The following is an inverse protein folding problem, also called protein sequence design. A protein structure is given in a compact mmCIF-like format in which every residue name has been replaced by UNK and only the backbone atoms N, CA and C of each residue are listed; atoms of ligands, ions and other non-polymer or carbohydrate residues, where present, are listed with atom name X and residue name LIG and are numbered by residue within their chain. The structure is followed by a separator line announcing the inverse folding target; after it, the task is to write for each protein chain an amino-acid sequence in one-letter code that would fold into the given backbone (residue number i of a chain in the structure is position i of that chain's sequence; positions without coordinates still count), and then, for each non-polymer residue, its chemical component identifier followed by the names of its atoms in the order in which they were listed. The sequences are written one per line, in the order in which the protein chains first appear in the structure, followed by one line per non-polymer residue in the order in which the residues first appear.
data_IF_599002936481
#
_entry.id   IF_599002936481
#
_cell.length_a   1.000
_cell.length_b   1.000
_cell.length_c   1.000
_cell.angle_alpha   90.00
_cell.angle_beta   90.00
_cell.angle_gamma   90.00
#
_symmetry.space_group_name_H-M   'P 1'
#
loop_
_entity.id
_entity.type
_entity.pdbx_description
1 polymer ?
#
# COMPACT_ATOMS: atom_id res chain seq x y z
N UNK A 1 21.53 -1.23 16.91
CA UNK A 1 21.67 0.10 15.29
C UNK A 1 20.80 -0.27 14.30
N UNK A 2 19.65 0.44 14.23
CA UNK A 2 18.26 0.26 13.44
C UNK A 2 18.86 1.02 12.25
N UNK A 3 19.47 -0.12 11.13
CA UNK A 3 19.65 0.73 9.97
C UNK A 3 18.32 0.32 9.18
N UNK A 4 17.67 2.12 9.26
CA UNK A 4 16.28 2.29 8.89
C UNK A 4 16.56 2.14 6.80
N UNK A 5 15.98 1.05 6.76
CA UNK A 5 16.08 0.53 4.79
C UNK A 5 15.41 1.59 4.58
N UNK A 6 15.88 2.80 3.26
CA UNK A 6 14.90 3.62 2.80
C UNK A 6 14.06 3.79 2.28
N UNK A 7 13.85 2.44 2.25
CA UNK A 7 12.42 1.94 1.19
C UNK A 7 11.73 1.19 2.15
N UNK A 8 11.40 1.45 3.00
CA UNK A 8 10.29 0.72 4.28
C UNK A 8 9.58 2.21 5.08
N UNK A 9 8.42 1.90 4.95
CA UNK A 9 7.52 2.77 6.01
C UNK A 9 7.92 2.87 7.69
N UNK A 10 7.58 4.55 7.72
CA UNK A 10 7.71 4.96 9.01
C UNK A 10 6.66 4.42 9.67
N UNK A 11 6.58 3.72 10.85
CA UNK A 11 5.85 3.42 11.90
C UNK A 11 4.92 4.47 12.32
N UNK A 12 5.94 5.92 12.70
CA UNK A 12 5.45 7.07 12.39
C UNK A 12 4.21 7.62 11.60
N UNK A 13 4.78 7.48 10.83
CA UNK A 13 3.59 8.00 9.64
C UNK A 13 2.70 7.02 9.39
N UNK A 14 2.55 5.53 9.81
CA UNK A 14 1.61 4.56 9.19
C UNK A 14 0.61 5.20 10.68
N UNK A 15 0.96 5.49 11.53
CA UNK A 15 0.52 6.22 13.38
C UNK A 15 -0.70 7.14 12.73
N UNK A 16 0.28 7.94 12.21
CA UNK A 16 -0.61 9.31 11.81
C UNK A 16 -1.67 9.17 10.66
N UNK A 17 -1.19 8.56 9.57
CA UNK A 17 -2.62 8.17 8.46
C UNK A 17 -3.52 6.92 9.48
N UNK A 18 -3.12 5.86 10.09
CA UNK A 18 -4.69 5.07 11.16
C UNK A 18 -5.30 6.42 11.94
N UNK A 19 -4.87 7.50 12.27
CA UNK A 19 -5.30 8.60 13.46
C UNK A 19 -6.14 9.28 12.38
N UNK A 20 -5.65 9.88 11.47
CA UNK A 20 -6.39 10.71 10.61
C UNK A 20 -7.74 9.90 10.09
N UNK A 21 -7.71 8.56 9.64
CA UNK A 21 -9.00 7.70 9.51
C UNK A 21 -9.32 7.56 10.05
N UNK A 22 -9.04 6.91 11.36
CA UNK A 22 -9.79 6.56 12.44
C UNK A 22 -10.50 7.85 13.43
N UNK A 23 -9.94 8.64 13.42
CA UNK A 23 -10.47 9.61 14.42
C UNK A 23 -10.71 9.00 15.33
N UNK A 24 -12.23 10.32 16.35
CA UNK A 24 -12.80 9.17 17.52
C UNK A 24 -12.81 8.02 17.30
N UNK A 25 -12.57 7.21 16.47
CA UNK A 25 -13.08 5.60 16.17
C UNK A 25 -13.97 4.98 15.15
N UNK A 26 -13.98 3.84 14.77
CA UNK A 26 -14.52 3.21 14.11
C UNK A 26 -15.75 2.86 13.96
N UNK A 27 -16.71 3.81 14.59
CA UNK A 27 -17.65 3.28 15.16
C UNK A 27 -18.62 1.45 14.49
N UNK A 28 -18.00 1.88 12.89
CA UNK A 28 -19.36 0.75 12.44
C UNK A 28 -18.45 -0.67 12.46
N UNK A 29 -17.08 -0.58 12.97
CA UNK A 29 -16.33 -1.84 13.15
C UNK A 29 -16.94 -2.34 14.85
N UNK A 30 -17.33 -1.62 15.34
CA UNK A 30 -17.88 -1.81 16.78
C UNK A 30 -19.21 -2.50 16.97
N UNK A 31 -19.64 -2.99 15.82
CA UNK A 31 -20.72 -3.37 15.75
C UNK A 31 -20.54 -5.03 15.88
N UNK A 32 -19.11 -5.02 14.88
CA UNK A 32 -18.76 -6.22 15.20
C UNK A 32 -18.35 -7.05 16.09
N UNK A 33 -18.21 -8.16 16.66
CA UNK A 33 -17.47 -9.22 17.51
C UNK A 33 -16.03 -8.67 17.92
N UNK A 34 -15.70 -8.93 18.90
CA UNK A 34 -14.70 -8.70 18.97
C UNK A 34 -13.39 -9.72 19.11
N UNK A 35 -14.63 -11.45 18.76
CA UNK A 35 -14.23 -12.64 18.52
C UNK A 35 -14.06 -12.71 17.47
N UNK A 36 -14.82 -12.11 16.06
CA UNK A 36 -14.82 -12.15 14.63
C UNK A 36 -13.91 -12.75 13.79
N UNK A 37 -13.73 -13.88 13.19
CA UNK A 37 -12.71 -13.55 12.51
C UNK A 37 -13.11 -13.74 11.12
N UNK A 38 -12.12 -12.71 9.72
CA UNK A 38 -12.72 -12.46 8.40
C UNK A 38 -11.77 -13.00 7.79
N UNK A 39 -12.25 -13.81 6.54
CA UNK A 39 -11.02 -13.47 5.08
C UNK A 39 -11.67 -12.19 4.24
N UNK A 40 -10.55 -11.74 3.58
CA UNK A 40 -11.11 -10.88 2.44
C UNK A 40 -9.75 -10.66 1.70
N UNK A 41 -10.06 -9.93 0.57
CA UNK A 41 -9.23 -10.28 -0.77
C UNK A 41 -9.32 -8.90 -1.15
N UNK A 42 -8.21 -8.55 -1.81
CA UNK A 42 -7.68 -6.74 -2.76
C UNK A 42 -8.10 -7.24 -4.31
N UNK A 43 -8.35 -6.71 -5.15
CA UNK A 43 -8.40 -6.76 -6.43
C UNK A 43 -8.00 -5.88 -7.11
N UNK A 44 -7.44 -5.82 -8.36
CA UNK A 44 -7.26 -4.50 -9.17
C UNK A 44 -8.48 -4.55 -10.37
N UNK A 45 -8.66 -3.26 -10.01
CA UNK A 45 -9.99 -3.18 -11.17
C UNK A 45 -9.23 -2.57 -12.50
N UNK A 46 -7.87 -1.79 -12.72
CA UNK A 46 -7.59 -1.57 -13.74
C UNK A 46 -6.29 -2.38 -13.70
N UNK A 47 -5.80 -2.02 -15.18
CA UNK A 47 -4.45 -2.76 -15.18
C UNK A 47 -2.97 -1.50 -14.61
N UNK A 48 -2.14 -2.28 -13.84
CA UNK A 48 -1.17 -1.44 -12.78
C UNK A 48 -0.03 -1.72 -12.40
N UNK A 49 1.04 -1.01 -12.16
CA UNK A 49 2.57 -2.03 -11.48
C UNK A 49 1.39 -1.57 -10.53
N UNK A 50 1.99 -3.27 -9.51
CA UNK A 50 1.61 -3.29 -8.00
C UNK A 50 2.58 -2.82 -7.14
N UNK A 51 2.23 -1.54 -5.98
CA UNK A 51 3.93 -0.83 -5.49
C UNK A 51 2.78 -0.72 -4.59
N UNK A 52 3.81 -0.43 -3.11
CA UNK A 52 3.29 -0.60 -1.71
C UNK A 52 2.75 -1.54 -0.71
N UNK A 53 3.36 -2.33 -0.98
CA UNK A 53 2.55 -4.28 -0.49
C UNK A 53 3.37 -3.64 0.86
N UNK A 54 4.69 -3.41 1.39
CA UNK A 54 5.27 -3.24 2.21
C UNK A 54 4.15 -1.51 3.48
N UNK A 55 4.24 -0.74 2.71
CA UNK A 55 3.05 0.44 3.74
C UNK A 55 1.69 -0.13 3.60
N UNK A 56 1.29 -1.30 3.25
CA UNK A 56 -0.32 -1.74 2.84
C UNK A 56 -0.40 -3.10 4.64
N UNK A 57 0.74 -3.81 4.16
CA UNK A 57 1.50 -4.60 5.61
C UNK A 57 1.38 -3.65 6.49
N UNK A 58 2.09 -3.01 7.09
CA UNK A 58 2.45 -2.58 8.11
C UNK A 58 1.27 -1.08 8.29
N UNK A 59 0.07 -1.09 8.02
CA UNK A 59 -1.10 -0.46 8.59
C UNK A 59 -1.75 -1.66 9.25
N UNK A 60 -1.65 -2.87 8.66
CA UNK A 60 -2.70 -4.02 9.40
C UNK A 60 -1.89 -4.79 10.78
N UNK A 61 -0.21 -4.44 10.45
CA UNK A 61 0.57 -5.02 11.68
C UNK A 61 0.38 -4.07 12.66
N UNK A 62 0.08 -2.28 12.15
CA UNK A 62 0.09 -1.72 13.75
C UNK A 62 -1.49 -1.70 14.11
N UNK A 63 -2.32 -2.28 13.71
CA UNK A 63 -3.67 -2.52 14.21
C UNK A 63 -3.38 -3.84 14.98
N UNK A 64 -3.35 -4.80 14.10
CA UNK A 64 -3.20 -5.69 14.89
C UNK A 64 -1.88 -7.32 14.23
N UNK A 65 -0.90 -7.54 14.58
CA UNK A 65 0.30 -8.28 14.38
C UNK A 65 -0.35 -9.86 13.63
N UNK A 66 -1.39 -10.06 13.90
CA UNK A 66 -2.10 -11.26 13.62
C UNK A 66 -2.60 -11.23 12.85
N UNK A 67 -2.82 -10.45 11.96
CA UNK A 67 -3.44 -11.10 10.34
C UNK A 67 -2.16 -11.06 9.57
N UNK A 68 -2.99 -11.84 9.29
CA UNK A 68 -1.82 -12.72 8.15
C UNK A 68 -2.34 -12.14 6.61
N UNK A 69 -1.32 -11.77 5.88
CA UNK A 69 -1.58 -11.34 4.33
C UNK A 69 -0.37 -12.40 3.02
N UNK A 70 -1.30 -12.56 2.72
CA UNK A 70 -0.49 -13.71 1.35
C UNK A 70 -0.82 -12.85 -0.10
N UNK A 71 0.47 -12.42 -0.78
CA UNK A 71 -0.04 -11.54 -1.78
C UNK A 71 0.87 -12.42 -2.94
N UNK A 72 0.19 -12.34 -4.29
CA UNK A 72 -0.25 -13.03 -5.36
C UNK A 72 1.20 -12.26 -6.02
N UNK A 73 1.88 -11.20 -5.68
CA UNK A 73 2.89 -10.45 -6.70
C UNK A 73 3.66 -9.71 -6.19
N UNK A 74 4.74 -9.04 -6.04
CA UNK A 74 5.60 -8.41 -5.15
C UNK A 74 5.54 -7.01 -6.21
N UNK A 75 6.16 -5.73 -5.67
CA UNK A 75 6.13 -4.60 -5.80
C UNK A 75 6.82 -4.54 -7.09
N UNK A 76 6.65 -3.60 -8.02
CA UNK A 76 7.11 -3.62 -9.61
C UNK A 76 6.54 -4.58 -10.42
N UNK A 77 6.15 -5.51 -10.00
CA UNK A 77 5.09 -6.55 -11.24
C UNK A 77 3.71 -5.59 -11.97
N UNK A 78 3.70 -6.30 -13.33
CA UNK A 78 2.65 -5.82 -13.69
C UNK A 78 1.51 -6.78 -13.84
N UNK A 79 -0.05 -6.01 -12.74
CA UNK A 79 -0.69 -7.11 -12.99
C UNK A 79 -1.62 -6.13 -13.61
N UNK A 80 -3.41 -7.01 -14.14
CA UNK A 80 -3.89 -6.99 -15.23
C UNK A 80 -5.47 -6.79 -14.39
N UNK A 81 -6.35 -5.72 -14.88
CA UNK A 81 -7.69 -5.50 -14.23
C UNK A 81 -7.89 -6.95 -13.69
N UNK A 82 -8.82 -6.99 -12.88
CA UNK A 82 -9.31 -8.54 -12.35
C UNK A 82 -8.46 -9.34 -11.20
N UNK A 83 -7.11 -8.94 -10.83
CA UNK A 83 -6.01 -9.65 -10.73
C UNK A 83 -6.37 -10.07 -9.36
N UNK A 84 -6.22 -11.36 -8.58
CA UNK A 84 -5.84 -11.17 -7.27
C UNK A 84 -4.87 -10.88 -6.64
N UNK A 85 -4.87 -9.19 -5.63
CA UNK A 85 -3.25 -9.48 -5.54
C UNK A 85 -3.03 -9.37 -4.27
N UNK A 86 -4.17 -10.03 -2.94
CA UNK A 86 -3.52 -10.60 -1.79
C UNK A 86 -4.91 -11.21 -1.35
N UNK A 87 -5.06 -11.85 -0.67
CA UNK A 87 -5.13 -13.01 0.63
C UNK A 87 -5.12 -12.23 2.23
N UNK A 88 -6.25 -11.75 2.38
CA UNK A 88 -6.06 -11.21 3.75
C UNK A 88 -6.97 -12.07 4.91
N UNK A 89 -6.28 -12.39 6.31
CA UNK A 89 -7.22 -13.40 7.61
C UNK A 89 -6.88 -12.62 8.82
N UNK A 90 -7.74 -12.40 9.80
CA UNK A 90 -8.00 -12.08 10.88
C UNK A 90 -9.21 -11.66 11.65
N UNK A 91 -8.84 -10.53 12.63
CA UNK A 91 -9.76 -9.77 13.03
C UNK A 91 -11.28 -9.29 12.22
N UNK A 92 -12.14 -9.39 12.07
CA UNK A 92 -12.96 -8.72 11.27
C UNK A 92 -12.97 -7.11 11.69
N UNK A 93 -12.82 -6.57 12.93
CA UNK A 93 -12.80 -5.42 13.23
C UNK A 93 -11.53 -4.52 12.85
N UNK A 94 -10.36 -5.18 12.79
CA UNK A 94 -8.85 -4.81 12.74
C UNK A 94 -9.20 -4.95 10.94
N UNK A 95 -9.35 -5.53 10.43
CA UNK A 95 -9.49 -5.81 8.45
C UNK A 95 -10.29 -4.57 8.42
N UNK A 96 -11.51 -4.47 8.76
CA UNK A 96 -12.57 -3.45 8.47
C UNK A 96 -11.57 -2.10 8.52
N UNK A 97 -11.33 -1.78 9.57
CA UNK A 97 -10.51 -0.53 10.31
C UNK A 97 -9.66 0.24 9.71
N UNK A 98 -8.41 -1.12 9.25
CA UNK A 98 -7.55 -0.64 8.35
C UNK A 98 -7.51 -0.44 6.69
N UNK A 99 -8.83 -1.17 6.36
CA UNK A 99 -9.31 -1.25 4.95
C UNK A 99 -8.74 -0.04 4.11
N UNK A 100 -9.70 1.13 4.63
CA UNK A 100 -9.27 2.34 3.68
C UNK A 100 -7.74 3.24 3.60
N UNK A 101 -7.37 2.70 4.79
CA UNK A 101 -5.85 3.41 5.08
C UNK A 101 -4.60 2.66 4.18
N UNK A 102 -5.30 1.60 3.87
CA UNK A 102 -4.21 0.22 3.38
C UNK A 102 -4.23 0.82 1.83
N UNK A 103 -5.69 0.36 1.48
CA UNK A 103 -6.05 0.69 0.00
C UNK A 103 -5.71 2.25 -0.57
N UNK A 104 -5.91 3.16 0.14
CA UNK A 104 -5.39 4.82 -0.12
C UNK A 104 -3.65 4.69 -0.60
N UNK A 105 -3.08 3.72 0.40
CA UNK A 105 -1.19 3.87 0.17
C UNK A 105 -1.18 3.26 -0.74
N UNK A 106 -1.96 1.63 -1.29
CA UNK A 106 -1.62 1.06 -2.12
C UNK A 106 -1.82 1.50 -3.70
N UNK A 107 -3.12 1.70 -3.61
CA UNK A 107 -3.46 2.55 -4.73
C UNK A 107 -2.48 3.92 -5.17
N UNK A 108 -2.27 4.33 -4.01
CA UNK A 108 -1.28 6.01 -4.52
C UNK A 108 0.42 5.34 -4.98
N UNK A 109 0.40 4.82 -4.47
CA UNK A 109 1.85 4.03 -4.44
C UNK A 109 2.21 3.54 -5.75
N UNK A 110 0.86 2.02 -6.25
CA UNK A 110 0.36 1.96 -7.62
C UNK A 110 0.42 2.74 -8.50
N UNK A 111 -0.26 4.01 -8.35
CA UNK A 111 -0.80 4.94 -9.34
C UNK A 111 0.77 5.49 -9.78
N UNK A 112 1.43 6.13 -9.10
CA UNK A 112 2.67 6.79 -8.80
C UNK A 112 3.81 5.44 -9.74
N UNK A 113 3.58 4.38 -9.82
CA UNK A 113 4.39 3.57 -10.33
C UNK A 113 4.46 3.30 -11.72
N UNK A 114 2.80 2.89 -11.93
CA UNK A 114 2.44 2.72 -13.34
C UNK A 114 2.61 4.14 -14.19
N UNK A 115 2.39 5.34 -13.52
CA UNK A 115 2.68 6.04 -14.59
C UNK A 115 4.12 6.61 -14.82
N UNK A 116 4.78 5.92 -13.75
CA UNK A 116 6.86 5.90 -14.01
C UNK A 116 7.13 4.93 -14.66
N UNK A 117 6.39 3.66 -15.04
CA UNK A 117 6.73 3.12 -15.91
C UNK A 117 6.41 3.24 -17.89
N UNK A 118 5.42 3.83 -17.59
CA UNK A 118 4.80 4.97 -18.86
C UNK A 118 5.52 5.27 -19.31
N UNK A 119 6.47 6.30 -18.82
CA UNK A 119 7.22 6.89 -18.86
C UNK A 119 8.69 6.19 -19.28
N UNK A 120 8.88 5.16 -18.59
CA UNK A 120 10.26 4.80 -18.80
C UNK A 120 9.98 3.25 -19.78
N UNK A 121 8.95 2.80 -20.18
CA UNK A 121 8.73 2.49 -21.53
C UNK A 121 8.91 3.43 -22.80
N UNK A 122 8.28 4.48 -22.62
CA UNK A 122 8.30 5.42 -23.80
C UNK A 122 9.49 5.76 -24.11
N UNK A 123 10.99 5.93 -23.46
CA UNK A 123 12.07 6.04 -23.95
C UNK A 123 13.06 4.88 -23.60
N UNK A 124 12.61 3.97 -23.76
CA UNK A 124 13.05 2.39 -23.72
C UNK A 124 14.31 2.70 -24.74
N UNK A 125 14.96 1.63 -25.79
CA UNK A 125 16.17 1.91 -26.51
C UNK A 125 16.99 3.34 -26.30
N UNK A 126 16.63 4.51 -26.17
CA UNK A 126 17.01 5.51 -26.55
C UNK A 126 18.25 6.09 -25.30
N UNK A 127 18.74 4.88 -23.96
CA UNK A 127 19.71 5.37 -22.94
C UNK A 127 19.41 6.00 -22.12
N UNK A 128 18.24 7.33 -22.39
CA UNK A 128 17.84 8.44 -22.02
C UNK A 128 17.12 7.44 -20.08
N UNK A 129 17.67 8.30 -19.10
CA UNK A 129 16.48 7.70 -17.33
C UNK A 129 15.31 8.78 -17.50
N UNK A 130 14.30 8.19 -16.92
CA UNK A 130 13.26 9.17 -15.96
C UNK A 130 13.76 9.61 -15.03
N UNK A 131 13.73 10.84 -14.31
CA UNK A 131 14.01 10.86 -13.09
C UNK A 131 12.80 11.93 -12.27
N UNK A 132 12.40 11.52 -11.25
CA UNK A 132 11.44 12.19 -10.20
C UNK A 132 11.92 13.56 -9.86
N UNK A 133 11.46 14.27 -9.09
CA UNK A 133 11.65 15.61 -8.31
C UNK A 133 11.26 15.97 -7.07
N UNK A 134 11.48 17.06 -6.24
CA UNK A 134 10.83 17.51 -5.46
C UNK A 134 9.50 17.24 -5.21
N UNK A 135 8.55 17.44 -5.79
CA UNK A 135 7.36 17.61 -6.27
C UNK A 135 6.67 16.53 -5.83
N UNK A 136 6.33 16.06 -4.19
CA UNK A 136 5.63 15.44 -3.98
C UNK A 136 4.68 15.17 -2.96
N UNK A 137 4.14 14.55 -2.74
CA UNK A 137 2.52 14.69 -1.80
C UNK A 137 3.30 15.10 -0.37
N UNK A 138 3.03 15.78 -0.06
CA UNK A 138 3.10 15.87 1.55
C UNK A 138 3.54 14.80 2.52
N UNK A 139 3.92 13.97 3.13
CA UNK A 139 4.06 13.27 4.13
C UNK A 139 4.41 11.66 3.39
N UNK A 140 4.43 11.92 1.57
CA UNK A 140 5.03 10.92 0.65
C UNK A 140 5.81 10.92 0.13
N UNK A 141 7.08 11.84 0.44
CA UNK A 141 8.04 11.56 -0.27
C UNK A 141 9.07 10.38 -0.55
N UNK A 142 9.07 9.86 0.40
CA UNK A 142 9.85 8.40 0.18
C UNK A 142 9.08 7.23 -0.19
N UNK A 143 7.77 7.08 0.04
CA UNK A 143 7.35 6.32 -0.41
C UNK A 143 6.78 6.79 -1.98
N UNK A 144 6.77 8.01 -2.91
CA UNK A 144 6.54 8.37 -4.06
C UNK A 144 7.92 7.93 -4.67
N UNK A 145 8.87 8.04 -4.20
CA UNK A 145 10.27 7.84 -4.84
C UNK A 145 10.33 6.43 -4.88
N UNK A 146 9.64 5.81 -3.88
CA UNK A 146 10.01 4.55 -3.83
C UNK A 146 9.19 3.95 -5.08
N UNK A 147 8.05 4.35 -5.00
CA UNK A 147 7.02 3.80 -6.21
C UNK A 147 7.80 4.37 -7.17
N UNK A 148 8.33 5.55 -8.09
CA UNK A 148 8.84 5.67 -9.21
C UNK A 148 10.05 4.62 -9.52
N UNK A 149 10.91 3.92 -8.65
CA UNK A 149 11.60 2.91 -8.77
C UNK A 149 11.04 1.56 -9.28
N UNK A 150 10.07 1.19 -8.68
CA UNK A 150 9.07 0.42 -8.67
C UNK A 150 8.55 0.44 -10.43
N UNK A 151 8.04 1.73 -10.90
CA UNK A 151 7.79 1.96 -12.26
C UNK A 151 9.05 1.84 -13.39
#
# INVERSE_FOLDING_TARGET
MNTHHPDQPDPTDIARFLAEDIGAGDLTARILSDSAIAAATVVTRENMVLCGTDWFDAVFKQLDPTIHIEWQGKDGDAVKAGDLLCRLQGSARNLMTGERTALNLLQTLSGTATVSREYARAVSGTGTRILDTRKTLPGLRRAQKYAVRCG
#
